data_IF_395342538191
#
_entry.id   IF_395342538191
#
_cell.length_a   1.000
_cell.length_b   1.000
_cell.length_c   1.000
_cell.angle_alpha   90.00
_cell.angle_beta   90.00
_cell.angle_gamma   90.00
#
_symmetry.space_group_name_H-M   'P 1'
#
loop_
_entity.id
_entity.type
_entity.pdbx_description
1 polymer ?
#
# COMPACT_ATOMS: atom_id res chain seq x y z
N UNK A 1 -16.24 -13.22 2.07
CA UNK A 1 -15.70 -11.33 1.58
C UNK A 1 -15.83 -10.81 0.24
N UNK A 2 -16.93 -10.38 0.00
CA UNK A 2 -16.71 -9.55 -1.68
C UNK A 2 -16.07 -8.15 -1.28
N UNK A 3 -14.45 -8.62 -1.53
CA UNK A 3 -13.64 -7.33 -1.83
C UNK A 3 -14.11 -6.08 -3.05
N UNK A 4 -15.05 -4.97 -2.47
CA UNK A 4 -15.40 -3.86 -3.59
C UNK A 4 -13.84 -3.45 -3.56
N UNK A 5 -13.39 -3.51 -4.53
CA UNK A 5 -12.28 -2.79 -5.42
C UNK A 5 -13.23 -1.44 -5.94
N UNK A 6 -12.86 -0.21 -5.22
CA UNK A 6 -13.21 0.59 -5.74
C UNK A 6 -12.16 1.44 -6.99
N UNK A 7 -12.36 2.16 -8.14
CA UNK A 7 -11.34 2.49 -8.66
C UNK A 7 -11.54 3.68 -8.52
N UNK A 8 -10.57 4.25 -8.11
CA UNK A 8 -10.17 5.86 -7.12
C UNK A 8 -9.61 6.31 -8.34
N UNK A 9 -9.76 7.85 -8.71
CA UNK A 9 -8.84 8.97 -8.94
C UNK A 9 -7.23 9.14 -8.29
N UNK A 10 -6.46 9.18 -8.89
CA UNK A 10 -4.68 9.10 -8.45
C UNK A 10 -4.88 10.30 -6.95
N UNK A 11 -6.03 11.10 -6.58
CA UNK A 11 -5.57 12.47 -5.98
C UNK A 11 -6.56 12.50 -4.94
N UNK A 12 -6.66 11.42 -4.18
CA UNK A 12 -8.20 11.67 -3.44
C UNK A 12 -7.92 12.32 -2.28
N UNK A 13 -7.35 13.23 -1.81
CA UNK A 13 -7.47 14.62 -0.75
C UNK A 13 -6.96 16.00 -1.29
N UNK A 14 -7.70 16.71 -1.84
CA UNK A 14 -8.18 17.53 -2.15
C UNK A 14 -9.56 18.21 -2.75
N UNK A 15 -10.24 18.96 -2.33
CA UNK A 15 -11.45 19.30 -2.89
C UNK A 15 -11.49 20.47 -4.43
N UNK A 16 -10.66 19.62 -5.40
CA UNK A 16 -11.01 20.20 -6.50
C UNK A 16 -10.56 18.91 -7.64
N UNK A 17 -11.60 19.45 -8.50
CA UNK A 17 -11.48 18.04 -9.73
C UNK A 17 -10.51 18.11 -10.32
N UNK A 18 -9.15 17.61 -10.33
CA UNK A 18 -8.09 16.91 -11.22
C UNK A 18 -8.76 15.96 -11.74
N UNK A 19 -9.15 15.79 -12.82
CA UNK A 19 -9.37 14.52 -13.45
C UNK A 19 -8.32 14.29 -13.34
N UNK A 20 -7.48 12.27 -12.99
CA UNK A 20 -6.45 12.39 -13.57
C UNK A 20 -6.21 11.46 -14.89
N UNK A 21 -5.47 11.72 -15.00
CA UNK A 21 -5.38 10.67 -16.61
C UNK A 21 -5.32 9.24 -15.85
N UNK A 22 -4.97 8.56 -15.30
CA UNK A 22 -4.55 7.51 -14.27
C UNK A 22 -5.97 6.92 -13.14
N UNK A 23 -6.48 5.95 -13.70
CA UNK A 23 -7.35 5.14 -12.50
C UNK A 23 -6.25 4.34 -11.69
N UNK A 24 -6.83 4.26 -10.39
CA UNK A 24 -6.21 3.71 -9.02
C UNK A 24 -6.67 2.92 -8.48
N UNK A 25 -6.68 1.22 -8.83
CA UNK A 25 -7.64 1.00 -7.85
C UNK A 25 -7.04 0.93 -6.32
N UNK A 26 -8.16 0.74 -5.35
CA UNK A 26 -8.54 0.96 -4.44
C UNK A 26 -8.91 -0.34 -3.30
N UNK A 27 -8.20 -0.93 -2.56
CA UNK A 27 -8.26 -2.26 -1.60
C UNK A 27 -9.23 -1.48 -0.24
N UNK A 28 -10.34 -1.40 -0.11
CA UNK A 28 -10.59 -0.77 1.25
C UNK A 28 -10.73 -2.52 2.18
N UNK A 29 -10.40 -2.34 3.25
CA UNK A 29 -10.29 -3.59 4.17
C UNK A 29 -10.98 -3.30 5.38
N UNK A 30 -11.48 -1.70 5.27
CA UNK A 30 -12.30 -1.54 6.80
C UNK A 30 -14.20 -2.08 6.51
N UNK A 31 -14.51 -2.41 5.43
CA UNK A 31 -16.16 -2.30 5.29
C UNK A 31 -16.06 -3.78 5.82
N UNK A 32 -17.58 -3.09 6.68
CA UNK A 32 -17.90 -4.61 7.43
C UNK A 32 -18.82 -5.18 6.67
N UNK A 33 -18.90 -6.77 6.91
CA UNK A 33 -19.66 -7.47 6.66
C UNK A 33 -20.21 -8.59 7.76
N UNK A 34 -21.43 -8.35 8.19
CA UNK A 34 -21.82 -9.18 9.36
C UNK A 34 -20.94 -8.54 10.76
N UNK A 35 -20.91 -7.78 11.16
CA UNK A 35 -20.45 -6.87 12.08
C UNK A 35 -18.58 -6.70 12.10
N UNK A 36 -17.91 -7.68 11.66
CA UNK A 36 -16.89 -7.55 11.23
C UNK A 36 -15.94 -7.11 9.94
N UNK A 37 -14.65 -6.11 10.04
CA UNK A 37 -13.88 -6.01 8.75
C UNK A 37 -12.94 -7.07 8.22
N UNK A 38 -11.81 -6.86 7.53
CA UNK A 38 -11.00 -7.81 7.46
C UNK A 38 -9.88 -7.39 8.55
N UNK A 39 -10.04 -6.26 8.31
CA UNK A 39 -8.76 -5.51 9.53
C UNK A 39 -9.26 -6.08 10.80
N UNK A 40 -9.94 -6.17 11.32
CA UNK A 40 -10.52 -6.79 12.64
C UNK A 40 -10.22 -8.14 13.01
N UNK A 41 -10.10 -8.91 12.00
CA UNK A 41 -9.84 -10.66 12.10
C UNK A 41 -8.52 -10.58 11.65
N UNK A 42 -7.64 -9.91 11.08
CA UNK A 42 -6.54 -10.31 10.75
C UNK A 42 -5.01 -10.19 12.02
N UNK A 43 -4.60 -11.17 12.07
CA UNK A 43 -2.97 -10.67 13.14
C UNK A 43 -2.18 -10.13 12.72
N UNK A 44 -1.90 -8.92 13.43
CA UNK A 44 -0.49 -8.28 13.05
C UNK A 44 0.52 -9.54 13.10
N UNK A 45 1.28 -9.39 12.30
CA UNK A 45 2.56 -9.46 11.81
C UNK A 45 3.66 -8.52 12.89
N UNK A 46 4.90 -9.49 12.64
CA UNK A 46 6.54 -8.67 13.35
C UNK A 46 6.64 -7.61 12.22
N UNK A 47 6.83 -6.23 12.76
CA UNK A 47 7.57 -5.03 12.19
C UNK A 47 8.52 -6.18 11.32
N UNK A 48 8.55 -6.05 9.91
CA UNK A 48 9.89 -6.22 8.93
C UNK A 48 10.16 -4.63 8.07
N UNK A 49 9.60 -3.60 8.85
CA UNK A 49 10.32 -2.57 7.90
C UNK A 49 11.77 -2.00 9.18
N UNK A 50 12.35 -1.53 7.63
CA UNK A 50 14.11 -1.20 7.72
C UNK A 50 13.86 0.38 8.30
N UNK A 51 14.57 0.43 9.34
CA UNK A 51 14.37 2.34 10.19
C UNK A 51 15.32 2.70 8.85
N UNK A 52 13.92 3.84 8.47
CA UNK A 52 14.86 4.88 7.69
C UNK A 52 15.78 5.78 7.61
N UNK A 53 16.34 6.12 9.41
CA UNK A 53 17.52 6.55 9.21
C UNK A 53 18.40 5.65 8.86
N UNK A 54 18.09 4.21 9.21
CA UNK A 54 19.52 3.34 9.44
C UNK A 54 19.36 3.25 8.28
N UNK A 55 18.91 3.17 6.63
CA UNK A 55 18.80 3.08 5.42
C UNK A 55 19.26 4.72 4.75
N UNK A 56 18.95 5.55 4.88
CA UNK A 56 19.38 6.85 4.41
C UNK A 56 21.15 6.99 5.01
N UNK A 57 21.26 6.66 6.29
CA UNK A 57 22.89 6.81 6.51
C UNK A 57 23.54 5.83 6.11
N UNK A 58 23.18 4.38 5.43
CA UNK A 58 24.40 4.00 4.75
C UNK A 58 24.28 4.31 2.92
N UNK A 59 23.27 5.35 2.62
CA UNK A 59 23.26 5.70 1.33
C UNK A 59 24.32 6.75 1.74
N UNK A 60 24.61 7.51 2.28
CA UNK A 60 25.52 8.36 2.43
C UNK A 60 26.71 7.93 2.32
N UNK A 61 27.32 6.77 2.64
CA UNK A 61 28.44 6.19 3.53
C UNK A 61 29.13 6.03 1.63
N UNK A 62 28.94 5.71 0.61
CA UNK A 62 29.31 5.75 -0.85
C UNK A 62 29.06 6.79 -1.31
N UNK A 63 29.57 6.98 -2.67
CA UNK A 63 29.91 8.33 -3.65
C UNK A 63 28.93 7.89 -4.50
N UNK A 64 27.82 7.04 -4.70
CA UNK A 64 26.85 6.75 -5.71
C UNK A 64 25.91 5.46 -4.58
N UNK A 65 24.39 6.37 -5.45
CA UNK A 65 23.19 5.75 -4.84
C UNK A 65 22.84 5.21 -5.99
N UNK A 66 22.40 4.03 -5.94
CA UNK A 66 20.88 3.99 -6.57
C UNK A 66 19.69 3.18 -5.96
N UNK A 67 18.36 3.95 -7.12
CA UNK A 67 17.12 4.05 -6.29
C UNK A 67 16.11 3.33 -7.09
N UNK A 68 15.37 3.05 -6.93
CA UNK A 68 14.20 2.18 -7.93
C UNK A 68 13.30 2.38 -7.19
N UNK A 69 11.68 2.13 -7.81
CA UNK A 69 10.81 2.45 -7.13
C UNK A 69 10.23 1.12 -8.00
N UNK A 70 9.27 0.46 -6.94
CA UNK A 70 8.42 -0.63 -6.93
C UNK A 70 7.18 -0.26 -7.06
N UNK A 71 6.77 0.09 -8.41
CA UNK A 71 5.15 0.13 -8.92
C UNK A 71 4.52 -1.08 -8.05
N UNK A 72 2.95 -0.68 -7.80
CA UNK A 72 1.93 -1.72 -7.09
C UNK A 72 2.33 -2.53 -6.07
N UNK A 73 3.58 -2.36 -5.11
CA UNK A 73 4.14 -3.24 -4.99
C UNK A 73 3.36 -4.57 -3.99
N UNK A 74 2.46 -3.96 -2.88
CA UNK A 74 1.28 -4.73 -2.59
C UNK A 74 0.51 -6.00 -3.66
N UNK A 75 0.44 -5.43 -4.85
CA UNK A 75 -0.18 -6.46 -5.43
C UNK A 75 0.74 -7.44 -6.03
N UNK A 76 2.07 -7.61 -5.91
CA UNK A 76 3.12 -8.39 -6.36
C UNK A 76 2.78 -9.57 -5.47
N UNK A 77 2.36 -9.50 -4.16
CA UNK A 77 2.22 -10.00 -3.41
C UNK A 77 1.43 -11.72 -3.58
N UNK A 78 2.30 -13.03 -3.83
CA UNK A 78 1.43 -13.80 -3.79
C UNK A 78 1.01 -14.85 -2.04
N UNK A 79 -0.80 -14.89 -2.64
CA UNK A 79 -1.01 -15.46 -1.56
C UNK A 79 -1.28 -16.78 -1.58
N UNK A 80 -0.71 -17.72 -0.74
CA UNK A 80 -0.82 -19.21 -0.92
C UNK A 80 -2.26 -19.75 -1.29
N UNK A 81 -2.51 -20.93 -1.54
CA UNK A 81 -3.72 -21.48 -1.91
C UNK A 81 -3.61 -22.43 -0.56
N UNK A 82 -5.37 -22.19 -0.13
CA UNK A 82 -5.75 -22.97 1.06
C UNK A 82 -5.82 -23.80 0.39
#
# INVERSE_FOLDING_TARGET
MRLSSALVPASSCSTKPEIPEKLRIVLEFVAKHKGQSLNDVLYQGPDTTTNLVGILLRFRKERVAVTADIEEMIMQVKVPKT
#
